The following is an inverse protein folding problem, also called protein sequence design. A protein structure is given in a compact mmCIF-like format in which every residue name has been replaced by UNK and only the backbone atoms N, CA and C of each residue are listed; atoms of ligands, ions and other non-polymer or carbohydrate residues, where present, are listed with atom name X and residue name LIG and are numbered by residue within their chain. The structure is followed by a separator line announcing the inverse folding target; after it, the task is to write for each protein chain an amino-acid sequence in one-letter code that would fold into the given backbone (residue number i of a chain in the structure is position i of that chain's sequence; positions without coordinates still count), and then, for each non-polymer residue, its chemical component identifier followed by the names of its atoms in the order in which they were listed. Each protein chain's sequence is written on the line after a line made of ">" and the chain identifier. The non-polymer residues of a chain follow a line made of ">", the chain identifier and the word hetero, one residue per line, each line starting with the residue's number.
data_IF_503100438848
#
_entry.id   IF_503100438848
#
_cell.length_a   1.000
_cell.length_b   1.000
_cell.length_c   1.000
_cell.angle_alpha   90.00
_cell.angle_beta   90.00
_cell.angle_gamma   90.00
#
_symmetry.space_group_name_H-M   'P 1'
#
loop_
_entity.id
_entity.type
_entity.pdbx_description
1 polymer ?
#
# COMPACT_ATOMS: atom_id res chain seq x y z
N UNK A 1 4.40 9.46 9.43
CA UNK A 1 4.92 9.74 10.48
C UNK A 1 5.50 8.69 11.14
N UNK A 2 6.98 9.14 11.55
CA UNK A 2 7.69 8.27 12.76
C UNK A 2 7.21 8.10 13.99
N UNK A 3 7.56 7.29 14.10
CA UNK A 3 6.89 7.00 15.82
C UNK A 3 8.62 6.98 16.21
N UNK A 4 8.87 8.11 17.26
CA UNK A 4 10.17 8.20 17.95
C UNK A 4 10.00 8.11 19.52
N UNK A 5 11.07 7.86 20.44
CA UNK A 5 10.91 8.33 21.72
C UNK A 5 10.97 9.92 21.98
N UNK A 6 10.32 10.63 22.42
CA UNK A 6 10.42 12.01 22.91
C UNK A 6 11.02 11.92 24.11
N UNK A 7 12.53 12.41 24.58
CA UNK A 7 12.97 12.50 26.14
C UNK A 7 12.34 13.38 27.09
N UNK A 8 11.73 14.78 26.76
CA UNK A 8 11.10 15.88 27.46
C UNK A 8 9.57 15.07 27.14
N UNK A 9 8.79 14.36 26.59
CA UNK A 9 7.62 13.80 26.92
C UNK A 9 7.98 12.40 27.16
N UNK A 10 8.30 11.95 27.87
CA UNK A 10 8.41 10.88 28.29
C UNK A 10 7.82 9.71 27.84
N UNK A 11 7.27 9.85 26.31
CA UNK A 11 6.32 9.33 25.21
C UNK A 11 7.05 8.88 24.12
N UNK A 12 6.60 8.05 23.98
CA UNK A 12 6.81 7.88 21.82
C UNK A 12 5.40 8.67 21.34
N UNK A 13 6.07 9.48 20.43
CA UNK A 13 5.08 10.29 19.31
C UNK A 13 5.06 10.14 18.17
N UNK A 14 4.24 10.56 17.13
CA UNK A 14 3.90 10.63 15.96
C UNK A 14 4.50 12.10 15.21
N UNK A 15 5.92 11.66 14.53
CA UNK A 15 6.35 12.97 14.51
C UNK A 15 6.03 13.13 12.81
N UNK A 16 5.23 14.25 11.94
CA UNK A 16 5.03 14.22 10.90
C UNK A 16 7.00 13.96 10.00
N UNK A 17 7.15 13.39 8.89
CA UNK A 17 7.93 13.49 8.41
C UNK A 17 7.28 13.12 6.73
N UNK A 18 8.36 13.95 6.05
CA UNK A 18 7.66 13.95 4.14
C UNK A 18 6.28 14.17 4.30
N UNK A 19 5.83 15.12 5.05
CA UNK A 19 4.44 15.60 4.38
C UNK A 19 4.64 15.83 3.02
N UNK A 20 3.43 14.80 2.28
CA UNK A 20 3.51 15.55 0.72
C UNK A 20 1.66 15.90 0.54
N UNK A 21 1.99 17.45 -0.05
CA UNK A 21 0.52 17.48 -0.26
C UNK A 21 0.14 17.16 -1.74
N UNK A 22 -1.31 16.36 -1.48
CA UNK A 22 -2.06 15.34 -3.03
C UNK A 22 -3.33 16.34 -2.90
N UNK A 23 -3.19 17.49 -3.18
CA UNK A 23 -4.18 18.33 -3.95
C UNK A 23 -5.47 17.67 -5.02
N UNK A 24 -6.95 18.06 -4.43
CA UNK A 24 -8.16 16.90 -4.98
C UNK A 24 -7.90 17.05 -6.35
N UNK A 25 -8.72 16.63 -7.38
CA UNK A 25 -8.85 16.56 -8.82
C UNK A 25 -9.08 18.25 -9.05
N UNK A 26 -10.60 18.01 -8.26
CA UNK A 26 -11.37 19.42 -8.55
C UNK A 26 -10.02 20.76 -8.75
N UNK A 27 -9.68 20.79 -7.24
CA UNK A 27 -8.71 21.84 -7.20
C UNK A 27 -7.56 21.70 -8.36
N UNK A 28 -6.68 20.70 -8.63
CA UNK A 28 -5.90 21.06 -9.95
C UNK A 28 -6.61 21.25 -11.30
N UNK A 29 -7.67 20.78 -11.75
CA UNK A 29 -8.43 21.16 -12.64
C UNK A 29 -8.51 22.70 -12.70
N UNK A 30 -9.42 23.15 -11.51
CA UNK A 30 -9.16 24.80 -11.25
C UNK A 30 -7.61 25.64 -11.69
N UNK A 31 -6.79 24.58 -11.25
CA UNK A 31 -5.29 25.35 -11.71
C UNK A 31 -4.61 25.47 -13.39
N UNK A 32 -4.92 23.64 -13.78
CA UNK A 32 -5.16 24.12 -15.37
C UNK A 32 -3.69 22.99 -14.97
N UNK A 33 -3.99 22.16 -13.73
CA UNK A 33 -2.60 20.98 -14.03
C UNK A 33 -3.60 19.65 -13.94
N UNK A 34 -2.70 18.62 -14.14
CA UNK A 34 -2.72 17.29 -14.45
C UNK A 34 -2.70 16.84 -13.08
N UNK A 35 -4.33 16.09 -12.58
CA UNK A 35 -4.69 15.53 -11.19
C UNK A 35 -3.90 14.27 -11.29
N UNK A 36 -3.27 14.02 -9.92
CA UNK A 36 -2.21 12.48 -9.76
C UNK A 36 -2.84 12.14 -8.68
N UNK A 37 -3.48 11.24 -8.81
CA UNK A 37 -3.74 10.05 -7.41
C UNK A 37 -2.71 9.84 -6.22
N UNK A 38 -4.21 10.26 -4.89
CA UNK A 38 -3.50 9.95 -3.70
C UNK A 38 -1.93 8.74 -3.68
N UNK A 39 -2.29 7.96 -4.19
CA UNK A 39 -1.51 6.81 -4.68
C UNK A 39 -0.44 6.33 -4.90
N UNK A 40 -0.33 7.73 -5.96
CA UNK A 40 0.67 8.12 -7.15
C UNK A 40 1.60 8.76 -6.04
N UNK A 41 0.80 9.75 -5.68
CA UNK A 41 1.97 10.65 -4.80
C UNK A 41 2.48 9.55 -3.61
N UNK A 42 2.01 8.63 -2.57
CA UNK A 42 2.18 7.96 -1.80
C UNK A 42 3.69 7.08 -2.47
N UNK A 43 3.66 6.29 -3.82
CA UNK A 43 4.73 5.76 -4.36
C UNK A 43 5.33 7.02 -4.92
N UNK A 44 5.97 7.96 -5.34
CA UNK A 44 6.73 8.54 -5.53
C UNK A 44 7.70 8.87 -3.88
N UNK A 45 6.31 9.27 -3.04
CA UNK A 45 7.40 9.23 -1.63
C UNK A 45 7.98 8.03 -0.96
N UNK A 46 7.12 6.83 -1.02
CA UNK A 46 7.87 5.78 -0.54
C UNK A 46 9.16 5.81 -0.88
N UNK A 47 9.04 5.74 -2.14
CA UNK A 47 10.63 5.43 -3.25
C UNK A 47 11.28 6.47 -2.85
N UNK A 48 11.01 7.88 -2.54
CA UNK A 48 11.80 9.10 -2.39
C UNK A 48 12.74 8.66 -1.07
N UNK A 49 11.81 8.05 0.22
CA UNK A 49 12.29 7.37 1.31
C UNK A 49 13.17 6.42 1.49
N UNK A 50 12.68 5.81 0.47
CA UNK A 50 13.85 4.37 0.39
C UNK A 50 15.08 4.70 -0.50
N UNK A 51 15.21 5.63 -1.27
CA UNK A 51 16.47 6.49 -1.81
C UNK A 51 17.03 7.40 -0.58
N UNK A 52 16.37 8.22 0.40
CA UNK A 52 17.53 8.36 0.97
C UNK A 52 17.79 8.20 2.21
N UNK A 53 17.27 6.37 2.70
CA UNK A 53 17.82 5.75 3.84
C UNK A 53 17.54 4.09 3.41
N UNK A 54 18.96 4.67 2.27
CA UNK A 54 19.03 2.77 1.41
C UNK A 54 19.87 1.66 2.66
N UNK A 55 20.19 2.27 3.72
CA UNK A 55 20.36 1.22 4.72
C UNK A 55 19.46 1.18 5.86
N UNK A 56 18.34 1.37 6.19
CA UNK A 56 16.95 0.85 7.06
C UNK A 56 16.11 0.62 6.33
N UNK A 57 15.67 -0.14 7.44
CA UNK A 57 14.22 -0.94 6.87
C UNK A 57 13.15 0.41 7.16
N UNK A 58 12.35 0.19 6.17
CA UNK A 58 11.22 0.98 6.21
C UNK A 58 9.81 0.40 5.97
N UNK A 59 9.06 0.85 6.59
CA UNK A 59 7.73 -0.12 6.50
C UNK A 59 6.45 1.34 6.85
N UNK A 60 5.75 1.04 5.47
CA UNK A 60 4.75 2.10 5.58
C UNK A 60 3.76 1.64 5.72
N UNK A 61 2.85 1.84 6.53
CA UNK A 61 1.60 1.71 7.28
C UNK A 61 0.67 2.62 6.78
N UNK A 62 -0.45 2.10 5.87
CA UNK A 62 -1.48 3.04 5.89
C UNK A 62 -3.52 2.16 5.76
N UNK A 63 -3.94 3.14 5.56
CA UNK A 63 -5.30 2.60 5.50
C UNK A 63 -5.56 1.75 4.04
N UNK A 64 -6.79 1.60 4.26
CA UNK A 64 -7.36 0.70 3.32
C UNK A 64 -7.34 1.52 1.99
N UNK A 65 -6.62 2.58 1.94
CA UNK A 65 -7.07 3.74 0.28
C UNK A 65 -5.54 3.43 -0.32
N UNK A 66 -4.68 2.71 0.85
CA UNK A 66 -3.26 1.94 0.18
C UNK A 66 -3.42 0.95 -0.55
N UNK A 67 -4.24 -0.09 -0.37
CA UNK A 67 -4.24 -1.42 -0.60
C UNK A 67 -4.50 -1.23 -1.68
N UNK A 68 -3.29 -1.03 -2.78
CA UNK A 68 -3.17 -0.84 -4.08
C UNK A 68 -2.16 -1.73 -4.89
N UNK A 69 -2.53 -2.34 -5.68
CA UNK A 69 -1.63 -3.64 -5.89
C UNK A 69 0.13 -2.82 -6.42
N UNK A 70 -0.77 -1.77 -7.85
CA UNK A 70 0.60 -0.73 -8.24
C UNK A 70 1.20 0.08 -6.72
N UNK A 71 0.82 0.00 -6.03
CA UNK A 71 1.96 0.78 -4.93
C UNK A 71 2.81 -0.44 -4.55
N UNK A 72 2.00 -1.51 -3.69
CA UNK A 72 2.82 -2.97 -3.42
C UNK A 72 3.71 -3.18 -4.37
N UNK A 73 3.95 -3.44 -5.65
CA UNK A 73 4.56 -3.71 -6.45
C UNK A 73 5.95 -2.72 -6.66
N UNK A 74 5.61 -1.17 -6.18
CA UNK A 74 6.76 -0.47 -6.50
C UNK A 74 7.41 -0.41 -5.29
N UNK A 75 6.80 -0.55 -4.36
CA UNK A 75 7.62 -0.81 -3.10
C UNK A 75 8.34 -2.15 -3.10
N UNK A 76 7.91 -2.97 -3.62
CA UNK A 76 8.18 -4.52 -3.50
C UNK A 76 10.35 -4.46 -3.59
N UNK A 77 10.83 -5.49 -2.53
CA UNK A 77 12.17 -5.27 -2.54
C UNK A 77 12.91 -4.04 -2.35
N UNK A 78 12.24 -2.83 -1.79
CA UNK A 78 12.72 -2.07 -1.32
C UNK A 78 12.45 -1.29 0.50
N UNK A 79 10.73 -1.92 0.34
CA UNK A 79 10.48 -1.21 2.06
C UNK A 79 9.30 -2.63 1.89
N UNK A 80 8.67 -2.44 3.28
CA UNK A 80 7.45 -3.24 3.87
C UNK A 80 5.91 -2.02 3.48
N UNK A 81 5.01 -2.71 3.12
CA UNK A 81 3.94 -1.91 3.02
C UNK A 81 2.94 -3.18 4.04
N UNK A 82 2.10 -2.56 4.63
CA UNK A 82 1.05 -2.69 5.73
C UNK A 82 -0.34 -2.47 5.38
N UNK A 83 -1.31 -2.52 5.06
CA UNK A 83 -1.99 -2.04 4.52
C UNK A 83 -3.37 -2.59 4.91
N UNK A 84 -4.70 -2.16 4.97
CA UNK A 84 -5.98 -2.56 5.67
C UNK A 84 -6.53 -3.41 3.95
N UNK A 85 -6.48 -4.61 3.68
CA UNK A 85 -6.99 -5.29 2.81
C UNK A 85 -8.01 -5.45 2.99
N UNK A 86 -9.71 -5.10 2.01
CA UNK A 86 -11.17 -5.34 2.03
C UNK A 86 -11.23 -6.91 2.52
N UNK A 87 -12.01 -7.22 2.91
CA UNK A 87 -12.27 -8.57 2.93
C UNK A 87 -13.31 -9.05 1.36
N UNK A 88 -13.96 -8.21 1.03
CA UNK A 88 -14.14 -8.60 -0.24
C UNK A 88 -13.59 -7.96 -1.47
N UNK A 89 -12.34 -8.19 -1.20
CA UNK A 89 -11.63 -7.80 -2.49
C UNK A 89 -11.79 -9.06 -3.42
N UNK A 90 -12.12 -8.57 -4.77
CA UNK A 90 -11.83 -9.76 -5.44
C UNK A 90 -9.85 -10.11 -5.73
N UNK A 91 -10.14 -11.54 -5.52
CA UNK A 91 -8.53 -11.64 -5.62
C UNK A 91 -8.10 -12.55 -6.84
N UNK A 92 -7.45 -12.72 -7.73
CA UNK A 92 -7.17 -14.00 -8.61
C UNK A 92 -6.20 -14.72 -8.42
N UNK A 93 -6.01 -15.85 -8.70
CA UNK A 93 -4.33 -16.62 -8.87
C UNK A 93 -3.38 -15.62 -9.82
N UNK A 94 -2.12 -15.87 -9.69
CA UNK A 94 -1.09 -15.74 -11.15
C UNK A 94 -1.77 -16.46 -12.55
N UNK A 95 -1.65 -15.69 -13.35
CA UNK A 95 -2.55 -15.92 -14.76
C UNK A 95 -1.35 -16.73 -15.04
N UNK A 96 -2.28 -17.73 -15.81
CA UNK A 96 -1.26 -19.14 -16.14
C UNK A 96 -0.01 -19.30 -17.30
N UNK A 97 1.03 -19.91 -17.06
CA UNK A 97 2.21 -19.68 -17.86
C UNK A 97 1.69 -19.84 -19.52
N UNK A 98 2.64 -18.86 -19.85
CA UNK A 98 2.58 -19.49 -21.56
C UNK A 98 3.34 -20.10 -22.46
N UNK A 99 2.55 -21.28 -22.97
CA UNK A 99 3.38 -21.78 -24.21
C UNK A 99 3.67 -21.65 -25.37
N UNK A 100 4.08 -22.24 -25.95
CA UNK A 100 4.29 -21.76 -27.82
C UNK A 100 2.77 -22.25 -28.54
N UNK A 101 1.98 -22.90 -27.81
CA UNK A 101 0.74 -22.90 -28.58
C UNK A 101 -0.51 -22.06 -28.03
N UNK A 102 0.10 -21.06 -27.15
CA UNK A 102 -0.79 -19.78 -26.78
C UNK A 102 -1.39 -18.54 -27.60
N UNK A 103 -1.96 -18.75 -28.13
CA UNK A 103 -2.40 -17.58 -29.05
C UNK A 103 -2.98 -16.82 -28.51
N UNK A 104 -2.73 -15.02 -28.95
CA UNK A 104 -3.32 -14.15 -28.45
C UNK A 104 -2.61 -13.38 -27.03
N UNK A 105 -2.98 -12.47 -26.92
CA UNK A 105 -3.06 -11.21 -25.72
C UNK A 105 -3.24 -11.57 -24.51
N UNK A 106 -1.36 -11.72 -23.82
CA UNK A 106 -1.49 -12.62 -22.55
C UNK A 106 -2.54 -11.95 -21.43
N UNK A 107 -3.23 -13.15 -20.63
CA UNK A 107 -3.55 -12.59 -19.69
C UNK A 107 -3.38 -11.77 -18.43
N UNK A 108 -3.88 -10.97 -17.92
CA UNK A 108 -3.25 -10.19 -16.59
C UNK A 108 -3.77 -11.09 -15.50
N UNK A 109 -4.69 -11.85 -15.56
CA UNK A 109 -5.12 -12.22 -14.06
C UNK A 109 -5.45 -13.95 -14.08
N UNK A 110 -5.24 -15.12 -13.39
CA UNK A 110 -5.43 -16.50 -13.13
C UNK A 110 -7.31 -16.35 -13.01
N UNK A 111 -7.37 -17.41 -12.79
CA UNK A 111 -8.84 -17.63 -11.95
C UNK A 111 -9.05 -17.22 -10.82
N UNK A 112 -10.36 -16.51 -10.42
CA UNK A 112 -10.88 -15.85 -9.04
C UNK A 112 -10.38 -16.84 -7.93
N UNK A 113 -10.03 -16.27 -6.86
CA UNK A 113 -9.99 -16.89 -5.90
C UNK A 113 -11.03 -16.28 -4.71
N UNK A 114 -10.91 -17.38 -3.59
CA UNK A 114 -12.00 -16.88 -2.67
C UNK A 114 -12.01 -15.88 -2.31
N UNK A 115 -13.18 -14.98 -1.77
CA UNK A 115 -12.77 -13.98 -0.82
C UNK A 115 -12.73 -14.37 0.23
N UNK A 116 -12.06 -13.01 1.11
CA UNK A 116 -11.94 -13.14 2.29
C UNK A 116 -13.03 -13.33 3.85
N UNK A 117 -14.24 -12.63 3.13
CA UNK A 117 -15.14 -12.52 4.38
C UNK A 117 -15.42 -13.81 5.11
N UNK A 118 -15.57 -15.50 3.98
CA UNK A 118 -15.87 -16.60 4.41
C UNK A 118 -14.86 -17.22 5.14
N UNK A 119 -13.20 -16.62 5.34
CA UNK A 119 -12.07 -17.72 5.60
C UNK A 119 -11.84 -16.36 6.96
N UNK A 120 -12.54 -15.35 7.41
CA UNK A 120 -11.93 -14.60 8.64
C UNK A 120 -12.55 -14.84 9.51
N UNK A 121 -11.71 -16.04 10.32
CA UNK A 121 -12.24 -16.45 11.91
C UNK A 121 -11.53 -15.02 12.74
N UNK A 122 -12.34 -14.48 13.43
CA UNK A 122 -11.46 -13.35 14.51
C UNK A 122 -11.13 -14.40 15.84
N UNK A 123 -9.79 -14.72 15.99
CA UNK A 123 -9.33 -15.38 17.04
C UNK A 123 -10.61 -15.00 18.21
N UNK A 124 -11.08 -15.22 19.11
CA UNK A 124 -11.86 -14.80 20.55
C UNK A 124 -10.56 -14.44 21.63
N UNK A 125 -10.03 -13.37 21.58
CA UNK A 125 -9.52 -12.55 22.55
C UNK A 125 -9.90 -13.68 23.94
N UNK A 126 -8.86 -14.72 24.13
CA UNK A 126 -8.96 -15.10 25.72
C UNK A 126 -8.31 -14.08 26.51
N UNK A 127 -9.61 -13.11 26.79
CA UNK A 127 -9.21 -12.02 28.16
C UNK A 127 -8.79 -12.81 29.23
N UNK A 128 -7.63 -12.53 29.85
CA UNK A 128 -7.16 -12.99 30.97
C UNK A 128 -6.22 -11.47 31.16
N UNK A 129 -6.59 -10.81 32.00
CA UNK A 129 -6.03 -9.74 33.11
C UNK A 129 -5.18 -8.18 32.73
#
# INVERSE_FOLDING_TARGET
>A
MVLTPVPWAGAVKALPVFTLLAPSQRSNLHRGRRHKLLTDWARQGALQLCRWLPDRDIVFVGDSSFAVHELAHAITGRATLISRLRLDANLFAPPPERNARSVGRPAQKGPPLPKLKPCFQIPLRHGTE
#
